data_IF_715034345143
#
_entry.id   IF_715034345143
#
_cell.length_a   1.000
_cell.length_b   1.000
_cell.length_c   1.000
_cell.angle_alpha   90.00
_cell.angle_beta   90.00
_cell.angle_gamma   90.00
#
_symmetry.space_group_name_H-M   'P 1'
#
loop_
_entity.id
_entity.type
_entity.pdbx_description
1 polymer ?
#
# COMPACT_ATOMS: atom_id res chain seq x y z
N UNK A 1 4.44 -11.63 0.90
CA UNK A 1 4.66 -10.54 1.61
C UNK A 1 3.57 -9.28 0.35
N UNK A 2 3.93 -8.33 0.95
CA UNK A 2 2.97 -7.12 0.22
C UNK A 2 3.74 -6.45 -0.45
N UNK A 3 3.69 -6.04 -1.94
CA UNK A 3 4.96 -5.62 -2.72
C UNK A 3 4.19 -3.93 -3.38
N UNK A 4 4.73 -2.62 -2.59
CA UNK A 4 3.71 -1.93 -3.45
C UNK A 4 4.53 -0.72 -3.41
N UNK A 5 4.47 0.18 -4.47
CA UNK A 5 5.34 1.48 -5.35
C UNK A 5 4.96 2.78 -4.00
N UNK A 6 5.94 2.84 -3.48
CA UNK A 6 6.24 4.22 -3.44
C UNK A 6 6.54 5.27 -3.92
N UNK A 7 5.49 5.83 -4.08
CA UNK A 7 5.34 7.56 -4.88
C UNK A 7 5.95 8.66 -4.16
N UNK A 8 7.19 9.78 -4.18
CA UNK A 8 7.76 10.37 -3.24
C UNK A 8 8.45 11.82 -4.28
N UNK A 9 8.17 13.01 -3.77
CA UNK A 9 8.66 13.84 -4.72
C UNK A 9 9.85 13.68 -5.60
N UNK A 10 9.84 14.14 -6.93
CA UNK A 10 9.25 15.43 -7.33
C UNK A 10 7.85 14.93 -8.06
N UNK A 11 7.18 13.72 -7.83
CA UNK A 11 6.12 13.29 -8.91
C UNK A 11 4.84 13.26 -7.75
N UNK A 12 4.94 13.77 -6.19
CA UNK A 12 3.79 14.59 -5.43
C UNK A 12 4.50 15.91 -4.84
N UNK A 13 3.99 16.31 -4.43
CA UNK A 13 4.28 17.50 -3.50
C UNK A 13 5.15 17.02 -1.97
N UNK A 14 5.79 17.67 -2.03
CA UNK A 14 6.38 17.54 -0.67
C UNK A 14 5.92 17.59 0.61
N UNK A 15 5.84 16.36 1.67
CA UNK A 15 5.03 16.19 3.02
C UNK A 15 3.83 15.05 2.42
N UNK A 16 3.46 15.15 1.22
CA UNK A 16 2.25 13.59 0.70
C UNK A 16 3.14 12.47 -0.07
N UNK A 17 4.20 12.02 0.51
CA UNK A 17 4.50 10.91 -0.08
C UNK A 17 3.73 9.77 0.40
N UNK A 18 3.18 8.41 -0.66
CA UNK A 18 2.25 7.60 -0.44
C UNK A 18 2.56 6.43 -1.01
N UNK A 19 2.15 5.56 -0.75
CA UNK A 19 2.26 3.94 -1.42
C UNK A 19 1.05 4.05 -2.42
N UNK A 20 1.38 3.54 -3.70
CA UNK A 20 0.19 3.63 -4.35
C UNK A 20 0.12 1.95 -4.28
N UNK A 21 -1.34 1.20 -4.02
CA UNK A 21 -1.61 -0.28 -4.30
C UNK A 21 -3.01 -0.11 -5.05
N UNK A 22 -2.69 -1.40 -6.14
CA UNK A 22 -3.69 -1.45 -7.41
C UNK A 22 -4.33 -2.78 -7.09
N UNK A 23 -5.53 -2.10 -6.86
CA UNK A 23 -6.69 -3.63 -6.45
C UNK A 23 -7.44 -4.63 -7.78
N UNK A 24 -7.27 -5.57 -7.74
CA UNK A 24 -7.53 -6.24 -9.15
C UNK A 24 -8.21 -7.62 -8.87
N UNK A 25 -9.46 -7.45 -9.67
CA UNK A 25 -9.94 -9.00 -9.86
C UNK A 25 -9.31 -10.14 -9.09
N UNK A 26 -8.38 -10.49 -9.63
CA UNK A 26 -7.04 -11.37 -9.09
C UNK A 26 -6.75 -11.31 -7.45
N UNK A 27 -7.06 -9.97 -6.88
CA UNK A 27 -7.46 -9.89 -5.49
C UNK A 27 -7.85 -11.09 -4.74
N UNK A 28 -8.18 -12.17 -3.74
CA UNK A 28 -9.06 -12.33 -3.13
C UNK A 28 -9.13 -11.86 -1.92
N UNK A 29 -9.92 -12.49 -0.82
CA UNK A 29 -10.77 -11.77 0.30
C UNK A 29 -9.55 -11.49 1.45
N UNK A 30 -8.83 -13.05 1.25
CA UNK A 30 -7.73 -13.09 2.38
C UNK A 30 -6.28 -12.24 1.43
N UNK A 31 -6.07 -11.83 0.71
CA UNK A 31 -5.50 -11.23 0.11
C UNK A 31 -5.52 -9.38 0.82
N UNK A 32 -6.39 -9.29 1.03
CA UNK A 32 -7.22 -7.80 1.52
C UNK A 32 -6.92 -8.22 2.76
N UNK A 33 -7.51 -9.13 3.67
CA UNK A 33 -6.98 -9.37 4.86
C UNK A 33 -5.28 -9.41 5.52
N UNK A 34 -4.84 -9.70 4.33
CA UNK A 34 -3.20 -9.74 5.19
C UNK A 34 -2.91 -8.42 4.92
N UNK A 35 -3.24 -7.84 3.53
CA UNK A 35 -2.60 -6.40 3.61
C UNK A 35 -2.97 -5.43 4.88
N UNK A 36 -4.44 -5.56 5.29
CA UNK A 36 -4.80 -4.67 6.18
C UNK A 36 -3.79 -4.93 7.66
N UNK A 37 -4.00 -6.40 7.78
CA UNK A 37 -2.91 -6.63 8.71
C UNK A 37 -1.75 -5.69 8.35
N UNK A 38 -1.36 -6.28 7.73
CA UNK A 38 0.54 -5.37 7.37
C UNK A 38 0.70 -3.90 7.97
N UNK A 39 -0.50 -3.38 7.32
CA UNK A 39 -0.40 -1.84 7.03
C UNK A 39 -0.52 -1.42 8.38
N UNK A 40 -1.28 -1.87 9.35
CA UNK A 40 -1.55 -1.93 10.90
C UNK A 40 -0.43 -2.17 11.52
N UNK A 41 0.53 -3.14 11.77
CA UNK A 41 1.32 -3.37 12.30
C UNK A 41 2.53 -2.76 11.48
N UNK A 42 2.92 -2.05 10.51
CA UNK A 42 3.83 -1.42 10.11
C UNK A 42 3.49 0.23 10.53
N UNK A 43 2.45 0.30 11.20
CA UNK A 43 1.84 1.90 11.80
C UNK A 43 3.17 1.97 13.27
N UNK A 44 3.34 0.92 14.08
CA UNK A 44 4.09 1.28 15.19
C UNK A 44 5.74 0.67 15.03
#
# INVERSE_FOLDING_TARGET
GCWATAIRPPTVPVGTARLRLTLTQAHEACDIDRLLEVLHGAGE
#
